data_IF_293266315392
#
_entry.id   IF_293266315392
#
_cell.length_a   1.000
_cell.length_b   1.000
_cell.length_c   1.000
_cell.angle_alpha   90.00
_cell.angle_beta   90.00
_cell.angle_gamma   90.00
#
_symmetry.space_group_name_H-M   'P 1'
#
loop_
_entity.id
_entity.type
_entity.pdbx_description
1 polymer ?
#
# COMPACT_ATOMS: atom_id res chain seq x y z
N UNK A 1 18.03 -1.34 7.30
CA UNK A 1 17.87 -2.57 7.29
C UNK A 1 16.94 -3.06 6.69
N UNK A 2 15.76 -2.73 6.14
CA UNK A 2 14.32 -3.42 5.67
C UNK A 2 14.39 -2.04 4.64
N UNK A 3 13.26 -2.75 3.67
CA UNK A 3 12.08 -1.98 2.36
C UNK A 3 11.07 -2.27 2.13
N UNK A 4 10.54 -1.60 2.31
CA UNK A 4 8.91 -2.35 1.52
C UNK A 4 8.59 -1.42 0.53
N UNK A 5 7.70 -2.14 -0.22
CA UNK A 5 6.74 -1.06 -1.35
C UNK A 5 5.72 -0.38 -0.93
N UNK A 6 5.40 0.66 -0.95
CA UNK A 6 4.25 1.40 -0.28
C UNK A 6 3.62 2.43 -1.28
N UNK A 7 2.63 2.82 -0.76
CA UNK A 7 2.19 3.96 -1.92
C UNK A 7 1.40 5.04 -0.63
N UNK A 8 1.46 5.85 -1.38
CA UNK A 8 0.78 7.84 -0.70
C UNK A 8 -0.56 7.50 -0.55
N UNK A 9 -0.84 7.36 1.04
CA UNK A 9 -2.49 7.92 1.52
C UNK A 9 -2.79 8.88 1.81
N UNK A 10 -3.33 10.34 1.20
CA UNK A 10 -3.48 11.13 1.22
C UNK A 10 -5.24 11.42 2.45
N UNK A 11 -5.81 10.33 2.08
CA UNK A 11 -6.52 10.21 3.28
C UNK A 11 -6.32 10.42 4.86
N UNK A 12 -7.11 10.92 5.61
CA UNK A 12 -7.54 10.65 7.40
C UNK A 12 -7.76 9.00 7.24
N UNK A 13 -6.84 8.47 8.39
CA UNK A 13 -6.54 7.33 8.35
C UNK A 13 -7.25 7.40 9.94
N UNK A 14 -8.10 6.04 10.18
CA UNK A 14 -8.82 5.69 11.17
C UNK A 14 -8.91 4.13 11.60
N UNK A 15 -9.05 3.62 13.22
CA UNK A 15 -9.21 2.58 13.21
C UNK A 15 -9.31 2.61 14.20
N UNK A 16 -10.83 1.38 14.03
CA UNK A 16 -11.95 1.20 14.92
C UNK A 16 -11.68 -0.15 16.03
N UNK A 17 -11.87 0.57 17.12
CA UNK A 17 -11.57 -0.11 18.14
C UNK A 17 -12.90 -1.57 18.50
N UNK A 18 -12.17 -2.56 19.43
CA UNK A 18 -13.63 -3.90 19.65
C UNK A 18 -14.66 -3.43 20.38
N UNK A 19 -15.02 -2.44 20.33
CA UNK A 19 -16.24 -1.20 20.98
C UNK A 19 -16.85 -0.36 20.14
N UNK A 20 -16.33 -0.74 19.11
CA UNK A 20 -16.61 0.43 17.94
C UNK A 20 -16.72 1.55 17.62
N UNK A 21 -15.86 2.23 18.53
CA UNK A 21 -15.48 3.86 18.25
C UNK A 21 -14.60 3.38 17.62
N UNK A 22 -14.24 4.95 16.75
CA UNK A 22 -13.12 5.38 15.79
C UNK A 22 -12.03 6.08 16.63
N UNK A 23 -10.95 5.90 16.18
CA UNK A 23 -9.58 6.77 16.53
C UNK A 23 -8.94 6.71 15.94
N UNK A 24 -8.37 8.05 15.52
CA UNK A 24 -7.66 8.71 13.88
C UNK A 24 -6.45 8.46 14.36
N UNK A 25 -5.52 7.53 13.97
CA UNK A 25 -3.96 7.19 13.78
C UNK A 25 -3.09 7.87 12.50
N UNK A 26 -3.52 8.69 12.02
CA UNK A 26 -2.87 9.86 11.67
C UNK A 26 -2.67 11.27 12.39
N UNK A 27 -2.00 11.81 12.12
CA UNK A 27 -1.05 13.45 12.68
C UNK A 27 -2.67 14.24 12.84
N UNK A 28 -3.32 14.50 13.88
CA UNK A 28 -4.04 15.86 14.23
C UNK A 28 -5.45 15.74 13.28
N UNK A 29 -6.00 17.16 13.76
CA UNK A 29 -7.14 17.80 13.13
C UNK A 29 -6.62 19.01 11.42
N UNK A 30 -5.40 18.82 11.08
CA UNK A 30 -4.54 18.95 9.86
C UNK A 30 -5.54 19.46 8.60
N UNK A 31 -6.00 20.16 8.38
CA UNK A 31 -6.61 20.43 7.17
C UNK A 31 -5.66 19.59 5.68
N UNK A 32 -6.52 18.71 5.14
CA UNK A 32 -5.88 17.66 3.75
C UNK A 32 -4.36 18.33 2.86
N UNK A 33 -4.95 19.68 2.89
CA UNK A 33 -3.67 20.40 2.18
C UNK A 33 -2.22 20.31 2.98
N UNK A 34 -2.46 20.38 4.16
CA UNK A 34 -1.16 20.68 5.36
C UNK A 34 -1.20 19.18 6.16
N UNK A 35 -1.68 18.14 6.08
CA UNK A 35 -1.45 17.25 6.47
C UNK A 35 -0.11 16.66 5.86
N UNK A 36 0.81 15.82 7.12
CA UNK A 36 1.72 14.67 6.29
C UNK A 36 1.21 13.87 5.47
N UNK A 37 2.00 13.47 4.70
CA UNK A 37 1.51 11.89 3.80
C UNK A 37 2.04 10.82 4.37
N UNK A 38 0.90 10.22 4.96
CA UNK A 38 1.02 8.45 5.16
C UNK A 38 1.29 7.61 3.90
N UNK A 39 1.72 6.43 4.52
CA UNK A 39 2.07 5.50 3.49
C UNK A 39 1.23 4.14 4.04
N UNK A 40 0.87 3.37 3.27
CA UNK A 40 0.72 2.00 3.32
C UNK A 40 1.65 0.99 3.05
N UNK A 41 2.21 0.09 3.60
CA UNK A 41 2.96 -0.76 3.32
C UNK A 41 2.34 -1.51 2.50
N UNK A 42 2.84 -2.03 1.00
CA UNK A 42 2.31 -3.11 0.00
C UNK A 42 3.13 -4.39 0.31
N UNK A 43 3.24 -5.01 1.07
CA UNK A 43 3.69 -6.37 1.04
C UNK A 43 3.59 -7.62 0.27
N UNK A 44 2.28 -7.32 -0.65
CA UNK A 44 2.03 -7.94 -1.79
C UNK A 44 2.62 -8.05 -2.63
N UNK A 45 3.62 -6.67 -3.07
CA UNK A 45 4.44 -5.81 -3.92
C UNK A 45 5.34 -6.46 -3.86
N UNK A 46 5.99 -6.92 -2.21
CA UNK A 46 7.55 -6.99 -1.96
C UNK A 46 8.47 -6.28 -1.26
N UNK A 47 9.16 -6.88 -0.06
CA UNK A 47 9.86 -5.97 0.66
C UNK A 47 11.42 -6.69 0.73
N UNK A 48 12.34 -6.09 1.27
CA UNK A 48 13.59 -6.87 1.07
C UNK A 48 14.46 -6.48 2.61
N UNK A 49 14.77 -7.66 3.38
CA UNK A 49 15.28 -7.32 4.64
C UNK A 49 16.32 -8.57 4.74
N UNK A 50 16.87 -8.22 5.90
CA UNK A 50 17.85 -9.01 6.58
C UNK A 50 17.48 -10.47 6.43
N UNK A 51 18.31 -11.74 6.28
CA UNK A 51 18.02 -13.08 7.02
C UNK A 51 17.32 -13.30 8.07
N UNK A 52 18.59 -12.05 9.30
CA UNK A 52 18.36 -12.43 10.51
C UNK A 52 17.09 -12.28 11.64
N UNK A 53 16.30 -10.87 10.97
CA UNK A 53 14.73 -10.52 11.02
C UNK A 53 14.21 -12.20 11.00
N UNK A 54 13.97 -12.47 9.88
CA UNK A 54 13.25 -13.54 9.03
C UNK A 54 13.52 -14.88 10.54
N UNK A 55 14.40 -15.21 10.90
CA UNK A 55 15.28 -16.04 11.94
C UNK A 55 14.49 -16.12 13.10
N UNK A 56 13.92 -14.75 13.36
CA UNK A 56 13.73 -13.91 14.74
C UNK A 56 11.91 -13.90 14.46
N UNK A 57 11.40 -13.96 12.84
CA UNK A 57 10.45 -14.79 12.83
C UNK A 57 9.36 -12.96 12.90
N UNK A 58 10.69 -12.37 12.34
CA UNK A 58 10.24 -10.91 11.45
C UNK A 58 10.47 -10.41 10.05
N UNK A 59 9.67 -9.66 10.11
CA UNK A 59 9.39 -9.51 8.37
C UNK A 59 10.09 -8.42 8.05
N UNK A 60 10.38 -7.04 9.33
CA UNK A 60 10.73 -6.14 8.81
C UNK A 60 11.57 -5.94 9.86
N UNK A 61 13.33 -5.03 10.06
CA UNK A 61 13.53 -4.34 11.21
C UNK A 61 13.23 -3.19 11.47
N UNK A 62 14.15 -2.90 12.40
CA UNK A 62 13.60 -1.26 13.35
C UNK A 62 13.57 0.00 12.29
N UNK A 63 14.46 -0.03 11.21
CA UNK A 63 14.85 1.08 10.13
C UNK A 63 14.34 0.96 8.98
N UNK A 64 13.29 1.50 8.51
CA UNK A 64 12.50 0.90 7.80
C UNK A 64 13.01 1.60 5.90
N UNK A 65 13.04 1.68 5.02
CA UNK A 65 12.64 2.68 4.13
C UNK A 65 11.69 2.28 3.21
N UNK A 66 11.07 2.89 2.32
CA UNK A 66 9.98 2.87 1.49
C UNK A 66 10.14 3.31 0.12
N UNK A 67 10.03 2.08 -0.51
CA UNK A 67 10.21 2.28 -2.22
C UNK A 67 8.37 2.76 -2.37
N UNK A 68 8.55 3.80 -2.85
CA UNK A 68 7.50 4.84 -2.99
C UNK A 68 6.20 4.51 -4.59
N UNK A 69 5.69 3.65 -4.64
CA UNK A 69 4.59 2.86 -5.96
C UNK A 69 3.93 4.36 -6.00
N UNK A 70 4.00 4.38 -7.49
CA UNK A 70 3.08 6.07 -7.93
C UNK A 70 1.97 5.17 -8.83
N UNK A 71 2.20 4.15 -9.83
CA UNK A 71 1.46 3.56 -10.74
C UNK A 71 -0.03 3.17 -10.28
N UNK A 72 -1.03 3.34 -10.01
CA UNK A 72 -2.22 2.86 -9.52
C UNK A 72 -2.17 1.28 -9.62
N UNK A 73 -2.15 0.96 -11.00
CA UNK A 73 -1.65 -0.04 -11.41
C UNK A 73 -0.67 -1.59 -10.42
N UNK A 74 0.29 -1.08 -10.71
CA UNK A 74 1.07 -1.59 -9.97
C UNK A 74 0.81 -1.27 -8.06
N UNK A 75 0.44 -0.85 -7.73
CA UNK A 75 -0.18 -0.64 -6.61
C UNK A 75 -1.80 -1.27 -5.87
N UNK A 76 -2.20 -1.80 -7.33
CA UNK A 76 -3.51 -2.43 -7.06
C UNK A 76 -3.11 -4.06 -6.42
N UNK A 77 -3.76 -4.31 -5.84
CA UNK A 77 -4.00 -5.63 -4.83
C UNK A 77 -5.17 -6.59 -5.23
N UNK A 78 -5.05 -7.89 -5.60
CA UNK A 78 -5.96 -9.11 -5.96
C UNK A 78 -6.23 -9.32 -4.21
N UNK A 79 -7.77 -9.42 -3.98
CA UNK A 79 -8.04 -10.14 -2.99
C UNK A 79 -9.29 -10.34 -2.63
N UNK A 80 -9.94 -10.44 -3.93
CA UNK A 80 -11.24 -10.66 -4.16
C UNK A 80 -11.25 -11.22 -5.36
N UNK A 81 -12.40 -11.95 -6.37
CA UNK A 81 -12.38 -11.79 -7.23
C UNK A 81 -12.85 -10.93 -7.94
N UNK A 82 -14.14 -10.14 -7.35
CA UNK A 82 -14.30 -8.68 -8.22
C UNK A 82 -12.93 -7.96 -8.69
N UNK A 83 -12.34 -7.66 -7.56
CA UNK A 83 -10.56 -7.03 -7.88
C UNK A 83 -9.73 -7.82 -9.22
N UNK A 84 -9.61 -9.19 -9.26
CA UNK A 84 -9.48 -9.81 -10.06
C UNK A 84 -10.01 -9.36 -11.23
N UNK A 85 -11.76 -9.19 -11.46
CA UNK A 85 -12.00 -8.74 -12.93
C UNK A 85 -12.04 -7.36 -13.54
N UNK A 86 -11.89 -6.34 -12.38
CA UNK A 86 -11.88 -5.26 -12.63
C UNK A 86 -10.26 -4.57 -12.99
N UNK A 87 -9.00 -5.67 -12.52
CA UNK A 87 -7.56 -5.56 -13.42
C UNK A 87 -7.65 -6.18 -14.80
N UNK A 88 -8.10 -7.63 -14.69
CA UNK A 88 -8.22 -8.16 -16.30
C UNK A 88 -8.59 -7.35 -17.01
N UNK A 89 -10.00 -6.40 -16.90
CA UNK A 89 -10.53 -6.08 -17.71
C UNK A 89 -9.54 -4.35 -17.94
N UNK A 90 -9.10 -3.85 -17.33
CA UNK A 90 -8.15 -3.01 -17.65
C UNK A 90 -6.58 -3.44 -18.21
N UNK A 91 -6.40 -4.10 -18.36
CA UNK A 91 -5.27 -4.97 -18.90
C UNK A 91 -6.15 -5.37 -20.27
N UNK A 92 -6.74 -5.66 -20.61
CA UNK A 92 -7.65 -6.04 -21.86
C UNK A 92 -7.62 -4.89 -22.50
N UNK A 93 -7.93 -3.63 -21.83
CA UNK A 93 -8.58 -2.17 -22.82
C UNK A 93 -6.78 -1.68 -23.09
N UNK A 94 -5.74 -1.96 -22.28
CA UNK A 94 -4.46 -1.18 -22.29
C UNK A 94 -3.79 -2.40 -23.74
N UNK A 95 -4.19 -3.90 -23.90
CA UNK A 95 -3.54 -4.46 -24.92
C UNK A 95 -4.27 -3.68 -25.82
N UNK A 96 -5.17 -3.95 -25.99
CA UNK A 96 -6.13 -3.15 -27.26
C UNK A 96 -5.45 -1.68 -27.67
N UNK A 97 -5.41 -0.88 -26.69
CA UNK A 97 -4.70 -0.12 -27.28
C UNK A 97 -3.21 -0.06 -27.74
N UNK A 98 -2.79 -0.83 -27.79
CA UNK A 98 -1.71 -1.09 -27.75
C UNK A 98 -1.29 -1.40 -29.23
N UNK A 99 -1.99 -2.45 -29.38
CA UNK A 99 -2.47 -3.24 -30.65
C UNK A 99 -2.58 -2.26 -31.66
N UNK A 100 -3.50 -1.44 -31.49
CA UNK A 100 -3.74 0.00 -32.77
C UNK A 100 -2.86 0.91 -33.28
N UNK A 101 -1.55 0.96 -32.18
CA UNK A 101 -0.77 2.05 -32.43
C UNK A 101 0.13 1.03 -33.27
#
# INVERSE_FOLDING_TARGET
DSVIASKREPGWIWKESENGDFQRIDSGDIPRDFKQSSFIGLHGCGCVTYPEYIRNNKILGNKIGMLKVKHPLAAFEIRNEEQSKVLSNHLNNLYINEEKI
#
